data_IF_848699942452
#
_entry.id   IF_848699942452
#
_cell.length_a   1.000
_cell.length_b   1.000
_cell.length_c   1.000
_cell.angle_alpha   90.00
_cell.angle_beta   90.00
_cell.angle_gamma   90.00
#
_symmetry.space_group_name_H-M   'P 1'
#
loop_
_entity.id
_entity.type
_entity.pdbx_description
1 polymer ?
#
# COMPACT_ATOMS: atom_id res chain seq x y z
N UNK A 1 -21.87 27.71 8.20
CA UNK A 1 -20.99 26.35 8.00
C UNK A 1 -19.86 26.78 7.03
N UNK A 2 -18.24 25.89 7.86
CA UNK A 2 -17.09 25.81 7.01
C UNK A 2 -17.45 25.08 6.15
N UNK A 3 -16.74 25.22 4.79
CA UNK A 3 -16.43 25.05 3.62
C UNK A 3 -15.28 24.35 3.56
N UNK A 4 -15.11 22.65 3.95
CA UNK A 4 -14.02 22.35 3.61
C UNK A 4 -13.65 21.24 2.37
N UNK A 5 -12.50 21.50 2.08
CA UNK A 5 -12.28 20.31 0.75
C UNK A 5 -12.40 19.17 1.11
N UNK A 6 -12.72 18.57 -0.07
CA UNK A 6 -12.68 17.17 0.17
C UNK A 6 -11.30 16.50 0.03
N UNK A 7 -10.99 15.51 1.35
CA UNK A 7 -9.76 15.08 1.24
C UNK A 7 -9.41 14.09 0.64
N UNK A 8 -7.90 13.81 0.42
CA UNK A 8 -7.27 12.22 -0.67
C UNK A 8 -5.90 12.38 0.64
N UNK A 9 -5.78 11.17 0.63
CA UNK A 9 -4.86 10.78 1.44
C UNK A 9 -3.58 9.71 1.09
N UNK A 10 -2.28 10.25 0.88
CA UNK A 10 -1.70 9.42 0.43
C UNK A 10 -0.73 8.47 1.62
N UNK A 11 -0.62 7.33 1.63
CA UNK A 11 -0.32 6.79 2.76
C UNK A 11 0.20 5.08 1.97
N UNK A 12 1.05 4.81 2.81
CA UNK A 12 1.52 3.04 3.09
C UNK A 12 2.92 3.68 3.64
N UNK A 13 4.12 2.29 3.11
CA UNK A 13 5.07 2.18 3.96
C UNK A 13 6.52 3.53 3.44
N UNK A 14 6.92 3.60 4.91
CA UNK A 14 8.42 4.23 4.88
C UNK A 14 9.18 4.22 2.93
N UNK A 15 10.02 4.89 2.76
CA UNK A 15 10.64 4.64 1.74
C UNK A 15 9.73 4.58 0.21
N UNK A 16 8.54 4.43 0.42
CA UNK A 16 7.65 3.76 -1.06
C UNK A 16 7.39 5.10 -1.90
N UNK A 17 7.61 6.85 -1.50
CA UNK A 17 7.89 7.42 -2.46
C UNK A 17 6.60 8.54 -2.12
N UNK A 18 5.70 8.23 -1.34
CA UNK A 18 4.44 9.14 -0.55
C UNK A 18 4.55 10.62 -0.73
N UNK A 19 5.90 11.37 -0.26
CA UNK A 19 5.73 12.69 -0.29
C UNK A 19 6.58 13.56 -1.37
N UNK A 20 7.63 12.63 -2.51
CA UNK A 20 7.92 12.73 -3.99
C UNK A 20 6.75 12.85 -4.92
N UNK A 21 5.46 11.97 -4.65
CA UNK A 21 4.64 11.64 -5.15
C UNK A 21 3.71 12.69 -4.55
N UNK A 22 3.15 13.38 -3.59
CA UNK A 22 2.63 14.59 -3.75
C UNK A 22 3.24 16.07 -4.33
N UNK A 23 5.01 16.06 -3.68
CA UNK A 23 5.49 16.90 -4.22
C UNK A 23 5.05 17.04 -5.70
N UNK A 24 5.54 16.22 -7.06
CA UNK A 24 5.13 15.69 -8.12
C UNK A 24 3.57 16.32 -8.97
N UNK A 25 3.03 15.96 -7.79
CA UNK A 25 1.33 15.88 -8.64
C UNK A 25 0.93 17.90 -8.26
N UNK A 26 1.58 17.94 -6.82
CA UNK A 26 1.41 19.27 -6.48
C UNK A 26 1.94 20.59 -7.48
N UNK A 27 3.65 19.99 -7.94
CA UNK A 27 4.02 20.76 -8.90
C UNK A 27 4.86 21.91 -7.91
N UNK A 28 5.05 21.50 -6.84
CA UNK A 28 5.60 22.50 -5.80
C UNK A 28 6.80 21.41 -4.44
N UNK A 29 7.71 22.11 -4.08
CA UNK A 29 8.79 21.52 -3.28
C UNK A 29 8.10 21.49 -1.83
N UNK A 30 6.99 20.90 -1.54
CA UNK A 30 6.54 21.42 -0.18
C UNK A 30 6.59 20.85 0.86
N UNK A 31 7.10 19.49 0.75
CA UNK A 31 7.95 18.94 1.65
C UNK A 31 8.81 18.33 1.67
N UNK A 32 9.93 18.14 2.41
CA UNK A 32 11.43 17.95 2.49
C UNK A 32 11.77 16.46 2.10
N UNK A 33 12.51 15.92 1.15
CA UNK A 33 12.17 14.86 0.56
C UNK A 33 13.55 13.87 1.43
N UNK A 34 12.89 13.23 2.20
CA UNK A 34 14.33 12.47 2.59
C UNK A 34 15.29 11.59 1.65
N UNK A 35 16.30 12.25 1.22
CA UNK A 35 17.34 10.96 0.63
C UNK A 35 18.25 10.49 1.86
N UNK A 36 18.31 10.88 3.49
CA UNK A 36 18.74 10.39 4.15
C UNK A 36 18.07 9.90 5.32
N UNK A 37 18.38 8.78 5.89
CA UNK A 37 18.25 8.25 6.80
C UNK A 37 17.05 8.63 8.03
N UNK A 38 17.49 9.77 8.00
CA UNK A 38 16.79 10.34 9.32
C UNK A 38 15.78 11.90 8.86
N UNK A 39 15.21 11.93 7.05
CA UNK A 39 14.17 13.14 7.32
C UNK A 39 12.83 11.86 6.50
N UNK A 40 12.45 11.34 7.92
CA UNK A 40 11.33 11.22 7.55
C UNK A 40 10.01 12.08 7.93
N UNK A 41 8.77 11.68 7.07
CA UNK A 41 7.40 12.65 7.52
C UNK A 41 7.02 12.01 8.97
N UNK A 42 7.46 13.04 9.86
CA UNK A 42 6.87 12.99 11.44
C UNK A 42 5.81 12.92 11.78
N UNK A 43 5.12 13.68 11.16
CA UNK A 43 3.71 13.92 11.11
C UNK A 43 2.69 14.44 9.89
N UNK A 44 1.70 14.24 10.10
CA UNK A 44 0.21 14.11 8.64
C UNK A 44 0.79 16.00 8.33
N UNK A 45 0.69 16.19 7.19
CA UNK A 45 1.39 17.49 6.71
C UNK A 45 0.12 17.72 5.77
N UNK A 46 -0.43 18.68 5.20
CA UNK A 46 -1.77 18.87 3.84
C UNK A 46 -1.33 19.92 3.07
N UNK A 47 -1.73 19.76 1.79
CA UNK A 47 -2.17 20.78 0.36
C UNK A 47 -2.97 20.98 -0.16
N UNK A 48 -3.47 21.70 -0.33
CA UNK A 48 -4.45 21.86 -1.19
C UNK A 48 -4.22 22.89 -2.57
N UNK A 49 -4.58 21.70 -3.66
CA UNK A 49 -4.75 21.74 -4.84
C UNK A 49 -5.68 21.71 -5.81
N UNK A 50 -5.66 21.62 -6.68
CA UNK A 50 -6.39 22.17 -8.11
C UNK A 50 -6.37 20.91 -8.70
N UNK A 51 -7.47 19.79 -8.86
CA UNK A 51 -7.49 19.29 -10.26
C UNK A 51 -8.33 18.60 -11.34
N UNK A 52 -7.97 18.88 -12.39
CA UNK A 52 -9.02 19.28 -13.06
C UNK A 52 -9.70 20.14 -12.94
N UNK A 53 -9.85 21.33 -11.98
CA UNK A 53 -11.31 22.48 -11.70
C UNK A 53 -11.73 22.01 -10.20
N UNK A 54 -11.23 20.76 -9.83
CA UNK A 54 -11.95 19.79 -8.59
C UNK A 54 -10.68 20.71 -7.37
N UNK A 55 -11.50 21.40 -6.61
CA UNK A 55 -10.44 21.72 -5.03
C UNK A 55 -10.22 20.41 -4.44
N UNK A 56 -9.15 19.99 -3.58
CA UNK A 56 -9.05 18.72 -2.85
C UNK A 56 -8.02 19.09 -2.33
N UNK A 57 -7.80 18.74 -0.53
CA UNK A 57 -6.65 19.28 -0.06
C UNK A 57 -5.95 17.17 0.31
N UNK A 58 -4.47 17.13 -0.43
CA UNK A 58 -4.22 16.19 -0.26
C UNK A 58 -3.34 15.80 1.14
N UNK A 59 -3.65 14.53 2.07
CA UNK A 59 -2.50 14.35 3.56
C UNK A 59 -1.64 13.79 2.67
N UNK A 60 -0.46 14.64 3.25
CA UNK A 60 0.81 13.63 2.98
C UNK A 60 1.18 12.67 4.70
N UNK A 61 1.14 11.31 4.99
CA UNK A 61 1.49 10.42 5.88
C UNK A 61 2.77 10.14 5.55
N UNK A 62 3.20 10.11 7.33
CA UNK A 62 4.41 9.26 7.68
C UNK A 62 4.01 8.07 7.17
N UNK A 63 5.16 6.87 7.55
CA UNK A 63 5.25 5.32 6.97
C UNK A 63 4.82 4.79 8.23
N UNK A 64 3.90 3.83 8.22
CA UNK A 64 3.29 3.25 8.38
C UNK A 64 3.58 1.93 9.35
N UNK A 65 5.01 1.46 8.41
CA UNK A 65 5.68 0.13 8.93
C UNK A 65 6.35 0.61 9.71
N UNK A 66 6.91 1.25 10.14
CA UNK A 66 7.91 1.93 10.87
C UNK A 66 7.49 3.03 12.42
N UNK A 67 6.06 2.69 12.71
CA UNK A 67 5.14 3.08 13.37
C UNK A 67 5.42 2.64 14.95
N UNK A 68 6.75 2.34 15.28
CA UNK A 68 6.91 1.75 17.08
C UNK A 68 5.82 2.68 17.69
N UNK A 69 4.98 1.77 18.70
CA UNK A 69 4.13 2.10 19.43
C UNK A 69 2.65 2.45 18.89
N UNK A 70 2.30 2.28 17.90
CA UNK A 70 1.17 2.61 16.99
C UNK A 70 0.87 4.23 17.31
N UNK A 71 1.61 5.32 17.29
CA UNK A 71 0.91 6.58 17.61
C UNK A 71 0.62 7.23 15.86
N UNK A 72 1.08 6.92 14.98
CA UNK A 72 0.57 7.12 13.40
C UNK A 72 -0.60 6.69 12.86
N UNK A 73 -0.53 5.28 13.60
CA UNK A 73 -1.77 4.80 12.85
C UNK A 73 -2.86 5.48 14.06
N UNK A 74 -3.33 5.98 15.48
CA UNK A 74 -3.93 6.38 16.18
C UNK A 74 -3.73 7.84 15.61
N UNK A 75 -2.82 8.48 15.28
CA UNK A 75 -3.61 9.71 15.13
C UNK A 75 -3.50 10.01 13.94
N UNK A 76 -4.27 8.95 12.66
CA UNK A 76 -4.52 8.89 11.37
C UNK A 76 -6.55 8.52 11.38
N UNK A 77 -6.37 7.84 12.43
CA UNK A 77 -7.86 7.01 13.43
C UNK A 77 -8.43 8.45 13.97
N UNK A 78 -7.48 9.04 14.68
CA UNK A 78 -8.28 10.43 14.78
C UNK A 78 -8.95 11.31 14.21
N UNK A 79 -7.82 11.77 13.07
CA UNK A 79 -7.64 12.96 12.06
C UNK A 79 -9.03 12.35 11.41
N UNK A 80 -9.22 10.65 10.72
CA UNK A 80 -10.89 10.54 10.12
C UNK A 80 -11.89 10.80 11.00
N UNK A 81 -11.39 10.41 12.04
CA UNK A 81 -12.84 10.76 13.33
C UNK A 81 -13.43 11.98 13.02
N UNK A 82 -12.04 12.86 13.52
CA UNK A 82 -12.30 14.44 13.69
C UNK A 82 -12.80 14.88 12.16
N UNK A 83 -12.47 14.41 11.19
CA UNK A 83 -13.32 14.65 10.08
C UNK A 83 -14.75 14.57 9.59
N UNK A 84 -15.07 13.16 10.07
CA UNK A 84 -16.56 12.93 10.33
C UNK A 84 -17.00 13.90 11.02
N UNK A 85 -16.63 13.99 12.18
CA UNK A 85 -17.35 15.01 13.29
C UNK A 85 -18.13 16.06 12.66
N UNK A 86 -16.38 16.50 11.88
CA UNK A 86 -16.83 18.10 11.28
C UNK A 86 -17.65 18.03 9.94
N UNK A 87 -17.62 17.13 8.92
CA UNK A 87 -18.78 16.55 8.16
C UNK A 87 -17.56 16.99 6.89
N UNK A 88 -16.57 16.64 7.00
CA UNK A 88 -15.42 16.60 6.19
C UNK A 88 -15.44 15.45 5.25
N UNK A 89 -15.39 15.13 3.90
CA UNK A 89 -15.56 14.14 3.12
C UNK A 89 -14.08 13.48 2.43
N UNK A 90 -13.96 12.20 2.46
CA UNK A 90 -12.70 11.39 2.16
C UNK A 90 -13.11 10.80 0.48
N UNK A 91 -12.26 11.48 -0.35
CA UNK A 91 -12.84 11.09 -1.80
C UNK A 91 -11.74 9.64 -1.89
N UNK A 92 -10.67 9.64 -1.53
CA UNK A 92 -10.11 8.40 -1.36
C UNK A 92 -8.27 8.03 -0.60
N UNK A 93 -7.83 6.84 -0.81
CA UNK A 93 -6.43 6.76 -0.41
C UNK A 93 -5.57 6.38 -1.76
N UNK A 94 -4.67 6.78 -1.73
CA UNK A 94 -3.71 6.39 -2.74
C UNK A 94 -2.44 5.88 -1.84
N UNK A 95 -2.45 4.20 -1.66
CA UNK A 95 -1.82 3.15 -1.16
C UNK A 95 -0.28 3.10 -1.92
N UNK A 96 0.43 4.00 -1.50
CA UNK A 96 2.24 3.60 -2.52
C UNK A 96 3.21 2.28 -1.47
N UNK A 97 2.90 1.68 -2.42
CA UNK A 97 3.49 0.35 -2.53
C UNK A 97 5.13 -0.17 -3.45
N UNK A 98 6.29 -0.11 -3.09
CA UNK A 98 7.11 -0.15 -3.15
C UNK A 98 7.93 -1.46 -4.24
N UNK A 99 7.87 -1.76 -5.43
CA UNK A 99 7.59 -2.86 -6.26
C UNK A 99 9.08 -3.43 -6.35
N UNK A 100 10.00 -2.82 -6.15
CA UNK A 100 11.51 -3.03 -5.97
C UNK A 100 11.67 -3.59 -4.70
N UNK A 101 11.22 -3.52 -3.65
CA UNK A 101 11.44 -5.25 -2.67
C UNK A 101 11.06 -5.89 -2.94
N UNK A 102 12.05 -6.78 -2.83
CA UNK A 102 12.46 -8.24 -2.73
C UNK A 102 11.29 -9.27 -1.79
N UNK A 103 11.30 -8.70 -0.71
CA UNK A 103 10.44 -9.24 0.41
C UNK A 103 9.36 -8.09 0.55
N UNK A 104 7.94 -8.54 0.61
CA UNK A 104 7.24 -7.92 1.96
C UNK A 104 7.19 -8.38 3.23
N UNK A 105 8.39 -7.51 3.66
CA UNK A 105 8.53 -7.71 4.96
C UNK A 105 6.92 -7.52 5.68
N UNK A 106 7.27 -8.27 6.99
CA UNK A 106 6.12 -8.05 8.06
C UNK A 106 5.95 -6.48 8.47
N UNK A 107 6.34 -5.85 8.56
CA UNK A 107 6.10 -4.40 8.60
C UNK A 107 5.03 -3.65 7.54
N UNK A 108 5.27 -4.25 6.31
CA UNK A 108 4.58 -4.04 4.93
C UNK A 108 3.26 -4.33 4.90
N UNK A 109 3.33 -5.99 5.41
CA UNK A 109 1.76 -6.60 5.66
C UNK A 109 1.25 -5.82 6.40
N UNK A 110 1.96 -5.38 7.89
CA UNK A 110 1.21 -5.03 8.88
C UNK A 110 0.52 -3.63 8.12
N UNK A 111 1.46 -2.97 7.65
CA UNK A 111 1.20 -1.22 7.27
C UNK A 111 0.16 -1.70 6.12
N UNK A 112 -0.41 -2.87 5.66
CA UNK A 112 -1.70 -3.14 4.34
C UNK A 112 -2.78 -3.52 5.00
N UNK A 113 -2.50 -4.58 5.83
CA UNK A 113 -3.66 -5.17 6.79
C UNK A 113 -4.65 -3.92 8.04
N UNK A 114 -3.50 -3.13 8.12
CA UNK A 114 -4.34 -1.78 8.73
C UNK A 114 -5.05 -0.94 7.85
N UNK A 115 -4.28 -0.77 7.07
CA UNK A 115 -5.79 0.18 6.07
C UNK A 115 -6.93 -1.08 5.57
N UNK A 116 -6.66 -1.97 5.34
CA UNK A 116 -8.22 -3.00 5.16
C UNK A 116 -8.76 -2.50 6.53
N UNK A 117 -8.21 -2.91 7.58
CA UNK A 117 -9.12 -3.00 8.83
C UNK A 117 -9.80 -1.29 9.14
N UNK A 118 -9.13 -0.17 8.93
CA UNK A 118 -9.47 1.27 9.02
C UNK A 118 -10.48 1.49 8.01
N UNK A 119 -10.05 1.39 6.66
CA UNK A 119 -11.10 1.57 5.63
C UNK A 119 -12.27 0.83 5.30
N UNK A 120 -12.25 -0.92 5.73
CA UNK A 120 -13.01 -1.67 5.69
C UNK A 120 -13.75 -1.84 4.00
N UNK A 121 -14.05 -2.82 3.65
CA UNK A 121 -14.41 -3.28 2.50
C UNK A 121 -15.03 -2.48 1.82
N UNK A 122 -16.09 -1.92 1.97
CA UNK A 122 -16.95 -0.89 1.09
C UNK A 122 -16.55 -0.07 1.25
N UNK A 123 -15.31 0.57 1.70
CA UNK A 123 -14.29 1.95 1.47
C UNK A 123 -13.39 1.64 0.62
N UNK A 124 -13.22 0.44 0.02
CA UNK A 124 -12.10 -0.27 -1.09
C UNK A 124 -12.62 0.49 -2.34
N UNK A 125 -12.92 0.87 -2.59
CA UNK A 125 -13.34 1.54 -3.96
C UNK A 125 -13.21 2.85 -4.23
N UNK A 126 -12.79 3.34 -3.27
CA UNK A 126 -12.21 4.55 -2.56
C UNK A 126 -10.71 4.32 -2.99
N UNK A 127 -9.89 3.22 -2.65
CA UNK A 127 -8.69 3.34 -2.74
C UNK A 127 -8.04 2.69 -3.88
N UNK A 128 -6.94 3.43 -3.99
CA UNK A 128 -5.97 3.24 -5.68
C UNK A 128 -4.63 2.76 -4.98
N UNK A 129 -4.30 1.76 -4.93
CA UNK A 129 -2.72 1.35 -4.27
C UNK A 129 -2.15 0.97 -6.06
N UNK A 130 -0.96 1.53 -5.23
CA UNK A 130 0.40 2.46 -6.96
C UNK A 130 1.22 1.77 -6.38
N UNK A 131 1.87 1.09 -7.34
CA UNK A 131 3.12 0.25 -7.92
C UNK A 131 4.48 1.49 -7.76
N UNK A 132 4.83 1.91 -7.04
CA UNK A 132 6.17 3.27 -6.91
C UNK A 132 7.50 2.51 -7.10
N UNK A 133 8.51 2.93 -7.46
CA UNK A 133 9.87 2.86 -7.17
C UNK A 133 10.26 1.53 -8.79
N UNK A 134 9.29 2.09 -9.54
CA UNK A 134 9.93 1.54 -10.94
C UNK A 134 11.32 1.84 -11.83
N UNK A 135 12.13 0.86 -12.29
CA UNK A 135 13.16 0.80 -12.44
C UNK A 135 13.48 0.65 -14.15
N UNK A 136 12.97 1.55 -15.57
CA UNK A 136 12.67 1.41 -16.66
C UNK A 136 13.89 1.32 -17.57
N UNK A 137 14.80 1.75 -16.98
CA UNK A 137 16.06 1.80 -17.66
C UNK A 137 16.75 0.24 -17.61
N UNK A 138 16.33 -0.84 -16.45
CA UNK A 138 16.36 -2.35 -16.70
C UNK A 138 15.38 -3.21 -16.91
N UNK A 139 15.68 -3.32 -18.05
CA UNK A 139 14.43 -4.75 -18.84
C UNK A 139 14.45 -6.10 -17.66
N UNK A 140 15.11 -6.50 -16.95
CA UNK A 140 15.30 -7.19 -15.64
C UNK A 140 14.80 -6.93 -14.81
N UNK A 141 14.19 -6.06 -14.41
CA UNK A 141 14.10 -5.11 -13.39
C UNK A 141 12.64 -4.84 -13.48
N UNK A 142 12.52 -4.29 -14.98
CA UNK A 142 10.95 -4.27 -15.09
C UNK A 142 10.25 -5.63 -15.40
N UNK A 143 10.94 -6.67 -15.92
CA UNK A 143 10.37 -8.34 -16.01
C UNK A 143 9.90 -8.61 -14.36
N UNK A 144 10.93 -8.83 -13.69
CA UNK A 144 10.62 -8.80 -11.81
C UNK A 144 9.59 -8.20 -11.14
N UNK A 145 9.12 -6.85 -11.58
CA UNK A 145 8.47 -5.63 -11.17
C UNK A 145 7.17 -6.25 -11.66
N UNK A 146 6.88 -6.30 -12.90
CA UNK A 146 5.43 -6.89 -13.36
C UNK A 146 5.39 -8.11 -13.06
N UNK A 147 6.43 -9.02 -12.39
CA UNK A 147 6.17 -10.51 -11.77
C UNK A 147 5.26 -10.19 -10.62
N UNK A 148 6.41 -9.53 -9.22
CA UNK A 148 5.14 -9.31 -8.25
C UNK A 148 4.03 -8.24 -8.69
N UNK A 149 3.95 -7.29 -9.11
CA UNK A 149 2.50 -6.44 -9.42
C UNK A 149 1.79 -7.91 -9.79
N UNK A 150 1.55 -8.35 -10.78
CA UNK A 150 1.18 -9.97 -10.72
C UNK A 150 0.61 -10.96 -9.82
N UNK A 151 1.66 -11.38 -8.47
CA UNK A 151 1.58 -11.50 -7.49
C UNK A 151 0.66 -10.71 -6.61
N UNK A 152 0.93 -9.26 -6.31
CA UNK A 152 0.09 -9.00 -5.80
C UNK A 152 -1.26 -8.52 -6.29
N UNK A 153 -1.68 -8.65 -7.26
CA UNK A 153 -3.00 -8.57 -7.90
C UNK A 153 -3.67 -10.27 -7.76
N UNK A 154 -3.04 -11.04 -7.88
CA UNK A 154 -3.65 -12.42 -7.86
C UNK A 154 -3.31 -13.62 -6.69
N UNK A 155 -1.82 -12.98 -6.16
CA UNK A 155 -1.34 -14.01 -5.08
C UNK A 155 -1.50 -13.60 -3.87
N UNK A 156 -1.94 -12.54 -3.36
CA UNK A 156 -2.06 -12.18 -2.26
C UNK A 156 -3.64 -11.73 -2.31
N UNK A 157 -4.30 -12.91 -1.24
CA UNK A 157 -5.37 -12.95 -0.60
C UNK A 157 -6.03 -11.14 0.07
N UNK A 158 -5.20 -10.71 0.69
CA UNK A 158 -5.66 -9.17 1.18
C UNK A 158 -5.82 -8.23 0.23
N UNK A 159 -4.61 -8.30 -1.35
CA UNK A 159 -5.21 -7.44 -2.25
C UNK A 159 -5.79 -7.88 -2.94
N UNK A 160 -6.04 -9.21 -3.10
CA UNK A 160 -7.55 -9.65 -3.85
C UNK A 160 -8.90 -8.76 -3.50
N UNK A 161 -8.39 -9.47 -2.41
CA UNK A 161 -10.02 -8.58 -1.67
C UNK A 161 -10.45 -7.36 -1.63
N UNK A 162 -9.03 -6.39 -1.72
CA UNK A 162 -9.19 -5.12 -2.27
C UNK A 162 -9.90 -4.65 -3.49
N UNK A 163 -9.50 -5.69 -4.60
CA UNK A 163 -9.81 -5.61 -5.69
C UNK A 163 -11.17 -6.06 -5.73
N UNK A 164 -12.00 -6.94 -5.42
CA UNK A 164 -12.62 -7.25 -5.57
C UNK A 164 -13.71 -6.41 -4.82
N UNK A 165 -13.33 -5.52 -3.94
CA UNK A 165 -14.23 -4.28 -3.07
C UNK A 165 -14.05 -3.38 -4.39
N UNK A 166 -13.07 -3.17 -5.22
CA UNK A 166 -13.16 -2.29 -6.12
C UNK A 166 -12.20 -1.45 -6.44
N UNK A 167 -11.02 -1.49 -5.43
CA UNK A 167 -9.94 -1.01 -5.59
C UNK A 167 -9.04 -1.17 -6.53
N UNK A 168 -8.21 -0.02 -7.03
CA UNK A 168 -7.50 -0.17 -8.37
C UNK A 168 -6.02 -0.14 -8.59
N UNK A 169 -5.55 -0.74 -9.06
CA UNK A 169 -4.10 -1.22 -9.05
C UNK A 169 -3.49 -0.28 -10.34
N UNK A 170 -2.79 0.54 -9.91
CA UNK A 170 -2.27 1.50 -11.15
C UNK A 170 -0.58 2.03 -10.59
N UNK A 171 0.52 1.86 -11.99
CA UNK A 171 1.74 2.14 -11.57
C UNK A 171 2.24 3.72 -11.99
N UNK A 172 3.05 4.44 -10.74
CA UNK A 172 3.51 5.38 -10.91
C UNK A 172 4.83 5.29 -11.41
N UNK A 173 5.23 5.83 -12.16
CA UNK A 173 6.69 6.09 -13.54
C UNK A 173 7.55 7.42 -12.30
N UNK A 174 7.09 7.76 -11.01
CA UNK A 174 8.04 9.35 -10.64
C UNK A 174 7.73 10.41 -11.65
N UNK A 175 6.58 10.20 -12.46
CA UNK A 175 6.59 11.54 -13.22
C UNK A 175 5.42 12.33 -12.42
N UNK A 176 5.28 13.88 -13.04
CA UNK A 176 3.56 14.62 -12.82
C UNK A 176 2.81 13.75 -13.50
N UNK A 177 3.33 13.41 -14.68
CA UNK A 177 2.33 13.03 -15.58
C UNK A 177 1.19 11.74 -14.98
N UNK A 178 2.02 10.30 -14.13
CA UNK A 178 1.78 9.63 -13.91
C UNK A 178 1.01 9.97 -12.25
N UNK A 179 1.59 10.60 -11.62
CA UNK A 179 1.15 11.08 -10.29
C UNK A 179 -0.22 11.99 -10.67
N UNK A 180 -0.59 12.64 -11.34
CA UNK A 180 -1.65 13.22 -11.40
C UNK A 180 -2.86 12.82 -12.21
N UNK A 181 -2.62 11.82 -13.01
CA UNK A 181 -3.59 10.28 -13.98
C UNK A 181 -3.93 9.68 -12.58
N UNK A 182 -3.14 8.93 -11.82
CA UNK A 182 -3.61 8.54 -10.35
C UNK A 182 -4.41 9.36 -10.18
N UNK A 183 -4.19 11.11 -9.74
CA UNK A 183 -5.17 11.10 -8.53
C UNK A 183 -6.10 11.80 -9.14
N UNK A 184 -6.52 11.67 -10.62
CA UNK A 184 -7.50 11.88 -11.10
C UNK A 184 -8.61 10.88 -11.33
N UNK A 185 -7.66 9.45 -11.27
CA UNK A 185 -8.84 8.61 -10.88
C UNK A 185 -10.14 8.72 -9.22
N UNK A 186 -8.74 9.12 -8.27
CA UNK A 186 -9.51 9.46 -7.37
C UNK A 186 -10.66 10.54 -7.15
N UNK A 187 -9.84 11.69 -7.55
CA UNK A 187 -10.79 12.88 -8.04
C UNK A 187 -12.28 12.62 -8.40
N UNK A 188 -12.24 11.47 -9.45
CA UNK A 188 -13.29 11.62 -10.19
C UNK A 188 -14.73 10.57 -9.03
N UNK A 189 -14.16 10.03 -8.08
CA UNK A 189 -14.67 9.34 -6.79
C UNK A 189 -15.91 10.13 -6.28
N UNK A 190 -17.37 9.61 -5.50
CA UNK A 190 -18.30 9.73 -4.49
C UNK A 190 -17.16 9.99 -3.69
N UNK A 191 -17.49 10.96 -2.19
CA UNK A 191 -17.11 10.34 -1.20
C UNK A 191 -17.24 9.36 -0.27
N UNK A 192 -16.93 8.65 0.65
CA UNK A 192 -16.96 8.08 1.26
C UNK A 192 -16.78 7.51 2.72
N UNK A 193 -17.27 6.90 3.90
CA UNK A 193 -16.90 6.73 5.25
C UNK A 193 -15.94 5.49 5.29
N UNK A 194 -15.01 5.59 5.94
CA UNK A 194 -13.98 4.76 6.15
C UNK A 194 -14.78 3.92 7.80
N UNK A 195 -14.42 2.37 7.79
CA UNK A 195 -14.92 1.61 9.00
C UNK A 195 -14.85 2.47 10.14
N UNK A 196 -13.43 3.03 10.46
CA UNK A 196 -12.97 4.25 11.80
C UNK A 196 -13.85 4.78 12.20
N UNK A 197 -14.51 5.73 11.06
CA UNK A 197 -15.32 7.32 11.22
C UNK A 197 -16.71 6.70 12.19
N UNK A 198 -17.34 5.44 11.91
CA UNK A 198 -18.49 4.80 12.01
C UNK A 198 -18.52 4.32 13.50
N UNK A 199 -17.14 3.53 14.10
CA UNK A 199 -17.08 2.74 15.08
C UNK A 199 -16.79 3.80 16.45
N UNK A 200 -17.24 4.70 16.87
CA UNK A 200 -16.90 5.64 18.21
C UNK A 200 -15.45 5.05 18.86
N UNK A 201 -15.70 3.53 19.20
CA UNK A 201 -14.55 3.10 19.97
C UNK A 201 -13.90 2.04 19.15
N UNK A 202 -13.35 2.55 17.48
CA UNK A 202 -12.30 1.79 16.79
C UNK A 202 -10.98 1.11 17.81
N UNK A 203 -10.78 1.98 18.79
CA UNK A 203 -9.35 1.89 19.96
C UNK A 203 -9.64 0.97 21.35
N UNK A 204 -11.07 0.53 21.70
CA UNK A 204 -11.69 -0.21 23.05
C UNK A 204 -12.30 -1.35 22.92
N UNK A 205 -13.05 -2.10 21.75
CA UNK A 205 -13.17 -3.31 22.06
C UNK A 205 -12.62 -4.82 21.93
N UNK A 206 -12.49 -5.35 22.25
CA UNK A 206 -11.98 -6.73 22.09
C UNK A 206 -12.33 -7.71 21.34
N UNK A 207 -13.92 -7.51 21.55
CA UNK A 207 -14.68 -8.60 20.70
C UNK A 207 -14.35 -8.31 19.48
N UNK A 208 -14.18 -6.69 18.81
CA UNK A 208 -13.85 -6.37 17.24
C UNK A 208 -12.63 -6.75 17.73
N UNK A 209 -11.55 -6.90 18.14
CA UNK A 209 -9.91 -7.51 17.51
C UNK A 209 -10.19 -9.07 17.88
N UNK A 210 -11.17 -9.93 18.42
CA UNK A 210 -11.47 -11.15 17.71
C UNK A 210 -12.19 -11.77 16.66
N UNK A 211 -13.05 -10.94 16.34
CA UNK A 211 -13.73 -11.04 14.64
C UNK A 211 -13.00 -10.38 13.33
N UNK A 212 -11.95 -9.48 13.98
CA UNK A 212 -10.92 -9.40 12.92
C UNK A 212 -9.73 -10.18 13.12
N UNK A 213 -9.58 -11.04 14.68
CA UNK A 213 -8.52 -12.49 14.42
C UNK A 213 -9.11 -13.58 13.45
N UNK A 214 -10.30 -13.79 13.47
CA UNK A 214 -10.82 -14.44 12.51
C UNK A 214 -10.53 -14.51 10.87
N UNK A 215 -10.58 -13.51 10.71
CA UNK A 215 -10.33 -12.80 9.60
C UNK A 215 -8.53 -12.99 9.25
N UNK A 216 -8.32 -12.54 10.21
CA UNK A 216 -6.35 -12.41 9.97
C UNK A 216 -6.46 -13.72 9.89
N UNK A 217 -6.62 -14.72 10.58
CA UNK A 217 -5.92 -16.06 10.13
C UNK A 217 -5.69 -17.09 8.48
N UNK A 218 -6.77 -16.11 7.87
CA UNK A 218 -6.87 -16.56 6.64
C UNK A 218 -5.81 -15.57 5.38
N UNK A 219 -5.37 -14.83 6.26
CA UNK A 219 -4.83 -13.53 5.59
C UNK A 219 -3.28 -13.81 5.84
N UNK A 220 -2.87 -13.92 7.36
CA UNK A 220 -1.62 -14.32 7.55
C UNK A 220 -1.01 -15.73 7.40
N UNK A 221 -2.09 -16.69 7.66
CA UNK A 221 -1.25 -18.20 7.47
C UNK A 221 -0.86 -18.77 5.82
N UNK A 222 -1.38 -18.48 5.22
CA UNK A 222 -1.88 -18.58 3.57
C UNK A 222 -0.12 -17.90 2.77
N UNK A 223 -0.02 -16.88 3.48
CA UNK A 223 1.15 -15.87 2.44
C UNK A 223 2.35 -15.67 2.77
N UNK A 224 2.16 -15.39 4.71
CA UNK A 224 3.50 -14.71 5.42
C UNK A 224 4.10 -15.47 6.10
N UNK A 225 3.99 -17.12 6.60
CA UNK A 225 4.56 -18.13 7.06
C UNK A 225 5.85 -18.24 6.32
N UNK A 226 7.18 -17.95 6.86
CA UNK A 226 8.06 -18.20 6.41
C UNK A 226 8.37 -19.44 5.43
N UNK A 227 8.24 -19.23 4.18
CA UNK A 227 8.70 -21.26 3.84
C UNK A 227 9.47 -21.71 4.00
N UNK A 228 9.84 -23.03 4.81
CA UNK A 228 10.54 -23.71 5.22
C UNK A 228 12.04 -23.22 3.96
N UNK A 229 12.88 -23.55 4.57
CA UNK A 229 14.22 -23.40 3.61
C UNK A 229 14.48 -24.85 3.67
N UNK A 230 14.24 -24.72 2.48
CA UNK A 230 14.46 -26.21 1.41
C UNK A 230 15.88 -26.88 1.77
N UNK A 231 16.08 -27.46 2.87
CA UNK A 231 17.18 -28.04 3.64
C UNK A 231 17.46 -28.67 1.76
N UNK A 232 18.91 -29.08 1.56
CA UNK A 232 19.22 -29.72 0.26
C UNK A 232 19.05 -30.82 0.88
N UNK A 233 17.75 -32.04 0.56
CA UNK A 233 18.32 -33.46 1.54
C UNK A 233 18.65 -34.17 0.22
N UNK A 234 20.21 -34.53 0.18
CA UNK A 234 20.86 -35.16 -0.84
C UNK A 234 19.67 -36.53 -0.96
N UNK A 235 18.97 -36.82 -2.06
CA UNK A 235 17.52 -38.19 -2.20
C UNK A 235 17.96 -38.28 -3.44
N UNK A 236 18.95 -39.86 -3.44
CA UNK A 236 19.43 -40.78 -3.93
C UNK A 236 18.19 -41.45 -5.04
N UNK A 237 18.37 -41.32 -5.96
CA UNK A 237 17.34 -42.22 -7.25
C UNK A 237 17.97 -43.50 -7.20
N UNK A 238 17.49 -45.28 -7.07
CA UNK A 238 17.97 -45.78 -7.37
C UNK A 238 16.70 -46.63 -8.55
N UNK A 239 17.89 -47.34 -9.54
CA UNK A 239 17.39 -47.81 -10.56
C UNK A 239 16.85 -46.80 -11.80
N UNK A 240 17.20 -46.98 -13.14
CA UNK A 240 18.14 -47.95 -13.91
C UNK A 240 17.54 -48.39 -15.18
N UNK A 241 18.09 -47.69 -16.40
CA UNK A 241 18.29 -48.11 -17.50
C UNK A 241 19.40 -47.76 -18.25
N UNK A 242 20.50 -48.59 -18.02
CA UNK A 242 21.82 -47.93 -18.79
C UNK A 242 21.89 -49.19 -20.38
N UNK A 243 22.64 -48.67 -21.39
CA UNK A 243 23.66 -47.23 -22.00
C UNK A 243 24.01 -47.12 -22.98
N UNK A 244 24.79 -46.30 -23.57
CA UNK A 244 25.62 -46.54 -25.00
C UNK A 244 25.63 -45.21 -25.60
N UNK A 245 27.12 -44.53 -25.28
CA UNK A 245 27.80 -44.16 -26.02
C UNK A 245 29.53 -43.09 -25.76
N UNK A 246 30.24 -44.59 -25.73
CA UNK A 246 31.44 -44.03 -25.12
C UNK A 246 32.68 -43.06 -26.24
N UNK A 247 33.70 -42.64 -26.06
CA UNK A 247 34.48 -41.89 -26.63
C UNK A 247 34.14 -40.45 -27.24
N UNK A 248 35.69 -39.69 -27.22
CA UNK A 248 37.16 -39.96 -27.12
C UNK A 248 37.44 -38.11 -26.13
N UNK A 249 38.57 -38.45 -25.43
CA UNK A 249 39.71 -37.57 -25.16
C UNK A 249 40.36 -36.83 -26.48
N UNK A 250 40.52 -35.70 -26.44
CA UNK A 250 41.91 -34.88 -26.18
C UNK A 250 41.57 -34.10 -25.12
#
# INVERSE_FOLDING_TARGET
>A
MAYYKPAIFIMGPSGTGKTRFTNLATGRTLFEEGTDLETCTTQVQSVEVAIDGRQVEIFDTPGLDSDEGGKVKADLVRLFCQMYKEQRTILGIVYMHDISQIRIGKPVAESYKWLLETCGYTAMRNVVIVTNMWIPEDPARIAVGQGRERELRYGDPCYMAAFDNGALLLQHNNTTQSALAILRQVVRKEPVVLRCQRTSNYLRDEQDRQSIANTESTCVNSVYSEKPQTQRSGGYCPGGCFPLLRRHRR
#
